data_IF_435895512693
#
_entry.id   IF_435895512693
#
_cell.length_a   1.000
_cell.length_b   1.000
_cell.length_c   1.000
_cell.angle_alpha   90.00
_cell.angle_beta   90.00
_cell.angle_gamma   90.00
#
_symmetry.space_group_name_H-M   'P 1'
#
loop_
_entity.id
_entity.type
_entity.pdbx_description
1 polymer ?
#
# COMPACT_ATOMS: atom_id res chain seq x y z
N UNK A 1 -4.34 -9.79 6.19
CA UNK A 1 -3.41 -9.46 5.32
C UNK A 1 -1.83 -8.96 6.04
N UNK A 2 -1.13 -10.04 6.24
CA UNK A 2 0.39 -9.42 6.65
C UNK A 2 1.27 -8.43 5.58
N UNK A 3 2.67 -8.51 6.27
CA UNK A 3 3.42 -7.18 5.20
C UNK A 3 3.56 -7.05 4.06
N UNK A 4 4.63 -8.75 4.22
CA UNK A 4 4.99 -9.81 3.14
C UNK A 4 4.45 -9.93 2.31
N UNK A 5 2.90 -10.03 2.26
CA UNK A 5 1.87 -10.38 1.08
C UNK A 5 1.95 -9.49 0.57
N UNK A 6 1.45 -8.18 1.28
CA UNK A 6 1.38 -7.04 0.60
C UNK A 6 2.48 -6.58 -0.05
N UNK A 7 3.65 -6.28 0.39
CA UNK A 7 4.72 -6.02 -0.46
C UNK A 7 4.66 -6.88 -1.97
N UNK A 8 4.71 -7.77 -1.66
CA UNK A 8 4.55 -9.15 -2.77
C UNK A 8 3.77 -8.91 -3.84
N UNK A 9 2.52 -9.00 -3.40
CA UNK A 9 1.66 -7.88 -4.30
C UNK A 9 1.64 -6.96 -5.37
N UNK A 10 2.11 -6.01 -4.29
CA UNK A 10 2.31 -4.58 -4.95
C UNK A 10 3.68 -4.63 -5.85
N UNK A 11 4.48 -5.34 -5.26
CA UNK A 11 5.96 -5.49 -6.60
C UNK A 11 5.96 -6.39 -7.99
N UNK A 12 4.55 -7.82 -7.72
CA UNK A 12 4.56 -8.31 -8.95
C UNK A 12 3.55 -7.33 -9.74
N UNK A 13 3.28 -6.01 -9.61
CA UNK A 13 2.62 -5.38 -10.76
C UNK A 13 3.72 -4.29 -11.12
N UNK A 14 4.70 -4.00 -10.19
CA UNK A 14 5.55 -3.04 -10.61
C UNK A 14 5.53 -1.76 -9.73
N UNK A 15 4.82 -1.63 -8.59
CA UNK A 15 4.64 -1.15 -7.73
C UNK A 15 5.96 -0.88 -6.72
N UNK A 16 6.39 0.12 -5.65
CA UNK A 16 7.40 -0.43 -5.10
C UNK A 16 7.25 0.36 -3.85
N UNK A 17 7.39 -0.79 -2.58
CA UNK A 17 6.81 -0.16 -0.76
C UNK A 17 8.11 0.56 -0.38
N UNK A 18 7.83 1.33 0.05
CA UNK A 18 8.62 2.27 1.04
C UNK A 18 8.28 2.23 3.04
N UNK A 19 9.06 1.72 3.75
CA UNK A 19 8.90 2.16 5.02
C UNK A 19 9.81 2.95 5.60
N UNK A 20 9.21 4.48 6.24
CA UNK A 20 9.51 5.11 6.73
C UNK A 20 8.82 5.67 8.02
N UNK A 21 9.32 6.56 8.92
CA UNK A 21 8.65 6.91 9.93
C UNK A 21 7.50 6.14 10.87
N UNK A 22 7.09 4.91 10.51
CA UNK A 22 6.03 4.79 10.67
C UNK A 22 4.78 4.57 9.79
N UNK A 23 4.98 5.02 8.33
CA UNK A 23 4.50 4.84 7.12
C UNK A 23 4.91 4.32 6.52
N UNK A 24 3.92 3.06 5.59
CA UNK A 24 3.92 2.67 4.75
C UNK A 24 3.63 3.21 3.47
N UNK A 25 4.82 3.43 2.38
CA UNK A 25 4.32 4.62 1.15
C UNK A 25 4.31 3.14 -0.05
N UNK A 26 3.47 3.39 -1.10
CA UNK A 26 2.97 2.85 -2.39
C UNK A 26 3.87 3.72 -3.38
N UNK A 27 4.33 3.86 -3.92
CA UNK A 27 4.89 4.65 -5.31
C UNK A 27 4.41 3.35 -6.62
N UNK A 28 4.48 4.56 -7.51
CA UNK A 28 4.71 3.61 -8.87
C UNK A 28 5.83 3.79 -9.49
N UNK A 29 6.21 3.45 -10.72
CA UNK A 29 7.58 3.10 -11.53
C UNK A 29 8.15 4.43 -11.78
N UNK A 30 7.30 6.08 -12.00
CA UNK A 30 8.20 7.31 -11.78
C UNK A 30 7.93 8.05 -10.27
N UNK A 31 8.00 6.77 -9.55
CA UNK A 31 8.30 7.41 -8.11
C UNK A 31 7.21 8.36 -7.33
N UNK A 32 5.81 8.15 -7.88
CA UNK A 32 4.59 9.04 -7.63
C UNK A 32 4.23 7.95 -6.57
N UNK A 33 3.82 9.09 -5.27
CA UNK A 33 2.86 8.21 -4.15
C UNK A 33 1.55 8.24 -4.64
N UNK A 34 1.19 7.20 -4.33
CA UNK A 34 -0.28 6.07 -4.82
C UNK A 34 -0.96 5.91 -3.66
N UNK A 35 -0.32 6.01 -2.64
CA UNK A 35 -0.81 5.16 -1.11
C UNK A 35 -0.35 5.61 0.08
N UNK A 36 -0.56 5.82 1.29
CA UNK A 36 -0.20 5.52 2.27
C UNK A 36 -0.95 5.18 3.16
N UNK A 37 -0.17 4.16 3.97
CA UNK A 37 -0.52 3.97 5.48
C UNK A 37 -0.16 3.90 6.38
N UNK A 38 -0.75 4.23 7.51
CA UNK A 38 0.11 4.05 8.97
C UNK A 38 0.09 2.54 9.48
N UNK A 39 1.47 2.29 9.81
CA UNK A 39 1.69 1.16 10.52
C UNK A 39 1.49 1.12 12.40
N UNK A 40 1.12 2.00 12.93
CA UNK A 40 0.45 2.80 14.21
C UNK A 40 -1.05 2.66 14.17
N UNK A 41 -1.63 3.29 13.79
CA UNK A 41 -3.21 2.98 13.33
C UNK A 41 -4.02 2.14 12.67
N UNK A 42 -4.71 1.37 13.00
CA UNK A 42 -5.48 0.32 11.87
C UNK A 42 -6.62 1.46 11.43
N UNK A 43 -6.86 0.88 10.14
CA UNK A 43 -7.41 1.91 9.21
C UNK A 43 -7.31 3.38 8.80
N UNK A 44 -6.37 3.67 9.41
CA UNK A 44 -5.42 5.04 8.99
C UNK A 44 -4.30 5.12 7.26
N UNK A 45 -5.07 5.53 6.37
CA UNK A 45 -4.57 5.23 5.02
C UNK A 45 -5.12 6.17 3.90
N UNK A 46 -3.96 6.68 3.28
CA UNK A 46 -4.83 7.45 2.09
C UNK A 46 -4.44 6.52 0.75
N UNK A 47 -5.20 6.89 -0.26
CA UNK A 47 -4.88 6.94 -1.80
C UNK A 47 -5.60 7.78 -2.69
N UNK A 48 -4.53 8.25 -3.76
CA UNK A 48 -4.60 9.05 -4.61
C UNK A 48 -3.98 8.30 -5.60
N UNK A 49 -4.96 8.34 -7.24
CA UNK A 49 -4.89 7.00 -7.83
C UNK A 49 -5.14 8.30 -9.15
N UNK A 50 -4.64 9.33 -8.71
CA UNK A 50 -4.89 10.42 -9.87
C UNK A 50 -4.22 10.41 -10.87
N UNK A 51 -4.42 9.85 -12.72
CA UNK A 51 -3.75 9.36 -13.37
C UNK A 51 -2.70 8.12 -13.63
N UNK A 52 -3.54 7.44 -12.68
CA UNK A 52 -2.84 5.69 -12.07
C UNK A 52 -3.37 4.65 -13.32
N UNK A 53 -2.48 3.84 -14.22
CA UNK A 53 -2.75 3.21 -15.12
C UNK A 53 -3.72 2.64 -14.35
N UNK A 54 -4.40 1.44 -14.80
CA UNK A 54 -5.68 0.96 -14.11
C UNK A 54 -5.40 -0.46 -13.53
N UNK A 55 -4.20 -1.13 -13.93
CA UNK A 55 -3.93 -2.27 -13.27
C UNK A 55 -3.39 -1.78 -11.64
N UNK A 56 -2.81 -0.99 -11.99
CA UNK A 56 -2.81 0.00 -10.28
C UNK A 56 -3.77 0.18 -9.62
N UNK A 57 -5.05 0.71 -10.17
CA UNK A 57 -6.18 1.29 -9.57
C UNK A 57 -6.82 0.31 -8.81
N UNK A 58 -6.82 -1.16 -10.07
CA UNK A 58 -7.75 -2.37 -9.46
C UNK A 58 -7.02 -3.00 -8.40
N UNK A 59 -5.74 -3.59 -8.36
CA UNK A 59 -4.72 -3.38 -7.46
C UNK A 59 -4.81 -2.79 -6.06
N UNK A 60 -4.27 -1.58 -6.27
CA UNK A 60 -4.62 -0.73 -4.77
C UNK A 60 -5.82 -0.56 -4.06
N UNK A 61 -6.96 -0.60 -4.56
CA UNK A 61 -8.16 -0.13 -4.81
C UNK A 61 -8.74 -1.58 -3.66
N UNK A 62 -8.41 -2.60 -3.84
CA UNK A 62 -8.37 -3.84 -3.31
C UNK A 62 -7.41 -4.63 -2.18
N UNK A 63 -6.38 -3.93 -2.32
CA UNK A 63 -5.02 -4.45 -1.27
C UNK A 63 -4.84 -3.21 -0.15
N UNK A 64 -5.24 -2.16 -0.61
CA UNK A 64 -4.24 -0.83 0.63
C UNK A 64 -5.59 -0.93 1.52
N UNK A 65 -7.11 -1.25 0.83
CA UNK A 65 -8.10 -0.82 2.44
C UNK A 65 -7.69 -2.59 3.56
N UNK A 66 -7.66 -3.52 2.52
CA UNK A 66 -7.47 -5.15 3.02
C UNK A 66 -5.90 -4.95 4.52
N UNK A 67 -4.76 -4.39 3.77
CA UNK A 67 -4.15 -4.06 4.73
C UNK A 67 -3.99 -3.04 5.65
N UNK A 68 -4.30 -2.10 5.67
CA UNK A 68 -4.49 -0.71 6.65
C UNK A 68 -5.44 -1.33 7.15
N UNK A 69 -6.63 -2.00 6.89
CA UNK A 69 -7.93 -2.52 7.97
C UNK A 69 -7.01 -3.94 8.65
N UNK A 70 -5.64 -4.28 8.62
CA UNK A 70 -5.81 -5.90 9.69
C UNK A 70 -4.52 -4.84 10.73
N UNK A 71 -4.79 -5.61 11.84
CA UNK A 71 -4.44 -5.17 13.00
C UNK A 71 -2.86 -5.29 13.15
N UNK A 72 -2.31 -4.12 13.82
CA UNK A 72 -1.05 -4.13 13.80
C UNK A 72 -0.04 -5.82 13.83
N UNK A 73 -0.34 -6.13 14.90
CA UNK A 73 0.36 -7.48 15.40
C UNK A 73 0.00 -8.33 14.55
N UNK A 74 -0.93 -8.39 13.44
CA UNK A 74 -1.18 -9.43 12.59
C UNK A 74 -0.40 -9.35 11.03
N UNK A 75 0.09 -7.79 10.88
CA UNK A 75 0.61 -7.53 9.53
C UNK A 75 2.31 -8.31 9.48
N UNK A 76 2.80 -8.67 10.48
CA UNK A 76 3.90 -9.49 10.50
C UNK A 76 4.18 -10.75 10.21
#
# INVERSE_FOLDING_TARGET
>A
MNTSLFVGLCEDVGLNVEFRSGITYVYDDLNECLADISEARVGDYYIDLWNAPEEYIELISEVVPKYALTPIEERE
#
